data_IF_370764828293
#
_entry.id   IF_370764828293
#
_cell.length_a   1.000
_cell.length_b   1.000
_cell.length_c   1.000
_cell.angle_alpha   90.00
_cell.angle_beta   90.00
_cell.angle_gamma   90.00
#
_symmetry.space_group_name_H-M   'P 1'
#
loop_
_entity.id
_entity.type
_entity.pdbx_description
1 polymer ?
#
# COMPACT_ATOMS: atom_id res chain seq x y z
N UNK A 1 -8.32 -23.51 -4.63
CA UNK A 1 -7.21 -22.24 -5.10
C UNK A 1 -7.80 -21.10 -5.22
N UNK A 2 -7.51 -20.45 -3.94
CA UNK A 2 -7.56 -18.82 -3.77
C UNK A 2 -6.60 -17.75 -4.63
N UNK A 3 -7.61 -17.66 -5.60
CA UNK A 3 -7.16 -16.51 -6.29
C UNK A 3 -6.60 -15.33 -5.42
N UNK A 4 -5.52 -14.77 -5.20
CA UNK A 4 -5.06 -14.04 -4.28
C UNK A 4 -5.40 -12.68 -4.93
N UNK A 5 -6.35 -11.60 -4.77
CA UNK A 5 -6.65 -10.75 -5.30
C UNK A 5 -5.81 -9.16 -4.87
N UNK A 6 -4.77 -9.05 -5.35
CA UNK A 6 -4.10 -7.90 -5.14
C UNK A 6 -5.03 -6.74 -5.65
N UNK A 7 -5.21 -5.62 -4.95
CA UNK A 7 -6.27 -4.61 -5.34
C UNK A 7 -5.12 -3.64 -5.33
N UNK A 8 -5.55 -2.72 -6.62
CA UNK A 8 -4.98 -1.55 -6.77
C UNK A 8 -5.46 -0.48 -6.71
N UNK A 9 -5.02 1.06 -6.22
CA UNK A 9 -5.55 2.02 -6.20
C UNK A 9 -4.63 2.86 -6.27
N UNK A 10 -4.88 4.10 -7.74
CA UNK A 10 -4.59 5.33 -8.27
C UNK A 10 -4.85 6.42 -7.59
N UNK A 11 -4.25 7.41 -6.88
CA UNK A 11 -4.49 8.61 -6.37
C UNK A 11 -4.23 9.50 -6.79
N UNK A 12 -4.60 10.51 -7.38
CA UNK A 12 -4.00 12.14 -7.36
C UNK A 12 -3.88 12.97 -6.62
N UNK A 13 -2.50 13.42 -5.89
CA UNK A 13 -2.36 14.35 -4.64
C UNK A 13 -1.18 15.07 -5.19
N UNK A 14 -1.87 16.40 -5.16
CA UNK A 14 -1.23 17.76 -6.06
C UNK A 14 -0.79 17.72 -6.88
N UNK A 15 -1.48 17.53 -7.98
CA UNK A 15 -0.81 17.20 -9.84
C UNK A 15 -0.23 16.13 -9.42
N UNK A 16 -0.07 14.89 -8.72
CA UNK A 16 0.95 14.08 -8.94
C UNK A 16 -0.22 12.96 -8.98
N UNK A 17 0.11 11.41 -9.70
CA UNK A 17 -0.53 10.65 -9.73
C UNK A 17 0.16 9.41 -8.52
N UNK A 18 -0.44 8.67 -7.61
CA UNK A 18 0.58 7.62 -6.51
C UNK A 18 -0.39 6.61 -7.23
N UNK A 19 0.60 5.49 -7.08
CA UNK A 19 -0.27 4.24 -7.48
C UNK A 19 0.22 3.37 -6.41
N UNK A 20 -0.58 2.86 -5.89
CA UNK A 20 -0.70 1.59 -4.08
C UNK A 20 -1.27 0.99 -4.70
N UNK A 21 -0.69 -0.39 -4.29
CA UNK A 21 -0.93 -1.70 -4.15
C UNK A 21 -1.32 -2.78 -3.24
N UNK A 22 -1.69 -3.29 -2.74
CA UNK A 22 -2.09 -4.05 -1.57
C UNK A 22 -1.49 -5.69 -1.64
N UNK A 23 -0.95 -6.09 -0.85
CA UNK A 23 -1.02 -7.46 -0.69
C UNK A 23 -1.27 -8.15 0.11
N UNK A 24 -2.38 -8.79 0.31
CA UNK A 24 -3.06 -9.63 0.55
C UNK A 24 -2.23 -10.60 1.92
N UNK A 25 -2.32 -10.16 2.96
CA UNK A 25 -1.47 -11.13 3.79
C UNK A 25 -1.80 -12.88 3.91
N UNK A 26 -1.03 -13.67 3.69
CA UNK A 26 -1.02 -14.84 3.63
C UNK A 26 -0.64 -15.36 5.25
N UNK A 27 -1.95 -16.53 5.38
CA UNK A 27 -1.47 -16.84 6.77
C UNK A 27 -0.16 -17.60 6.54
N UNK A 28 0.47 -18.23 7.52
CA UNK A 28 1.76 -18.67 7.67
C UNK A 28 1.22 -19.78 7.17
N UNK A 29 2.02 -20.42 5.92
CA UNK A 29 2.18 -21.84 5.88
C UNK A 29 3.35 -22.68 6.28
N UNK A 30 3.58 -22.97 6.92
CA UNK A 30 4.49 -24.07 7.83
C UNK A 30 5.02 -25.16 6.56
N UNK A 31 4.03 -25.92 6.10
CA UNK A 31 4.69 -26.88 5.06
C UNK A 31 5.35 -26.28 3.78
N UNK A 32 5.29 -24.99 3.50
CA UNK A 32 5.81 -24.66 2.94
C UNK A 32 7.12 -23.37 3.35
N UNK A 33 7.29 -23.18 4.49
CA UNK A 33 8.14 -22.24 4.93
C UNK A 33 7.63 -20.97 4.61
N UNK A 34 6.48 -20.68 4.45
CA UNK A 34 6.40 -19.07 4.18
C UNK A 34 5.91 -18.64 5.62
N UNK A 35 6.48 -17.57 6.13
CA UNK A 35 5.93 -16.61 7.29
C UNK A 35 4.59 -15.54 6.85
N UNK A 36 4.14 -15.80 8.36
CA UNK A 36 2.82 -15.27 7.73
C UNK A 36 3.35 -13.50 7.50
N UNK A 37 2.61 -12.87 6.67
CA UNK A 37 3.03 -11.62 5.91
C UNK A 37 1.56 -10.99 6.45
N UNK A 38 1.16 -9.73 6.75
CA UNK A 38 0.23 -8.91 7.67
C UNK A 38 -0.13 -8.20 5.86
N UNK A 39 -1.43 -7.87 5.58
CA UNK A 39 -1.76 -7.53 4.40
C UNK A 39 -1.72 -6.34 4.73
N UNK A 40 -1.01 -5.52 3.77
CA UNK A 40 0.02 -4.18 3.37
C UNK A 40 -0.34 -3.45 2.36
N UNK A 41 -0.80 -2.03 2.30
CA UNK A 41 -0.67 -1.37 1.51
C UNK A 41 0.84 -1.08 1.06
N UNK A 42 1.27 -0.54 -0.52
CA UNK A 42 2.45 -0.30 -0.84
C UNK A 42 2.39 0.80 -1.70
N UNK A 43 3.00 2.01 -2.07
CA UNK A 43 3.34 3.08 -2.54
C UNK A 43 4.57 2.39 -3.64
N UNK A 44 4.24 2.09 -4.88
CA UNK A 44 5.14 1.78 -5.95
C UNK A 44 5.62 3.12 -5.90
N UNK A 45 6.88 3.39 -6.07
CA UNK A 45 7.76 4.05 -6.78
C UNK A 45 8.65 3.52 -8.15
N UNK A 46 9.43 4.31 -8.63
CA UNK A 46 9.97 4.13 -10.04
C UNK A 46 11.12 3.07 -9.33
N UNK A 47 12.12 3.19 -8.29
CA UNK A 47 12.92 2.04 -8.19
C UNK A 47 12.93 1.37 -6.66
N UNK A 48 11.52 1.63 -5.65
CA UNK A 48 11.09 1.32 -4.60
C UNK A 48 9.82 1.06 -3.89
N UNK A 49 9.61 0.12 -3.41
CA UNK A 49 8.00 0.32 -2.92
C UNK A 49 8.18 0.51 -1.17
N UNK A 50 7.65 1.18 -0.61
CA UNK A 50 7.53 2.21 0.35
C UNK A 50 5.81 1.31 1.64
N UNK A 51 5.90 1.00 2.11
CA UNK A 51 5.09 0.11 2.77
C UNK A 51 4.08 1.32 3.77
N UNK A 52 2.88 1.60 3.52
CA UNK A 52 1.95 2.31 3.86
C UNK A 52 1.17 2.57 5.46
N UNK A 53 0.30 1.45 4.71
CA UNK A 53 -0.48 0.95 6.03
C UNK A 53 -0.83 -0.51 5.71
N UNK A 54 -1.40 -0.68 7.35
CA UNK A 54 -2.25 -2.25 6.79
C UNK A 54 -3.24 -2.22 5.89
N UNK A 55 -3.45 -3.46 5.45
CA UNK A 55 -4.94 -3.18 4.19
C UNK A 55 -5.76 -4.58 5.11
N UNK A 56 -6.94 -3.94 5.26
CA UNK A 56 -8.04 -4.79 6.26
C UNK A 56 -8.57 -5.39 4.78
N UNK A 57 -8.96 -6.43 5.43
CA UNK A 57 -9.90 -7.16 4.10
C UNK A 57 -11.42 -6.58 3.86
N UNK A 58 -11.75 -6.53 5.11
CA UNK A 58 -13.33 -5.39 5.24
C UNK A 58 -12.97 -4.19 5.01
N UNK A 59 -12.21 -3.72 4.51
CA UNK A 59 -11.95 -2.26 4.11
C UNK A 59 -12.51 -1.41 3.57
N UNK A 60 -13.57 -0.16 3.22
CA UNK A 60 -14.22 0.07 2.15
C UNK A 60 -13.66 1.20 1.39
N UNK A 61 -13.74 1.08 -0.02
CA UNK A 61 -12.23 1.81 -0.69
C UNK A 61 -12.34 2.87 -0.50
N UNK A 62 -14.03 3.71 -0.13
CA UNK A 62 -13.09 5.34 0.93
C UNK A 62 -12.38 5.36 2.09
N UNK A 63 -12.53 4.43 2.90
CA UNK A 63 -11.76 4.84 3.41
C UNK A 63 -9.68 4.30 3.55
N UNK A 64 -9.91 3.39 2.32
CA UNK A 64 -8.67 3.19 2.10
C UNK A 64 -7.94 4.08 1.42
N UNK A 65 -9.26 4.92 0.38
CA UNK A 65 -8.71 6.11 0.08
C UNK A 65 -8.03 7.58 0.72
N UNK A 66 -8.90 7.49 1.81
CA UNK A 66 -8.87 8.70 2.99
C UNK A 66 -7.35 8.15 3.83
N UNK A 67 -7.33 6.79 4.31
CA UNK A 67 -5.86 6.34 4.90
C UNK A 67 -4.98 6.90 4.13
N UNK A 68 -4.36 6.37 2.78
CA UNK A 68 -3.31 6.77 1.42
C UNK A 68 -3.25 8.20 1.28
N UNK A 69 -4.17 9.11 1.27
CA UNK A 69 -4.06 10.27 1.28
C UNK A 69 -3.95 11.20 2.14
N UNK A 70 -4.25 10.62 3.81
CA UNK A 70 -3.40 10.76 4.64
C UNK A 70 -1.96 10.48 4.93
N UNK A 71 -1.89 9.51 4.44
CA UNK A 71 -0.59 8.76 4.45
C UNK A 71 0.50 10.43 3.52
N UNK A 72 0.19 10.00 2.28
CA UNK A 72 0.82 11.22 1.37
C UNK A 72 0.53 12.88 1.69
N UNK A 73 0.00 13.25 2.62
CA UNK A 73 -0.06 14.26 3.40
C UNK A 73 1.01 14.22 4.81
N UNK A 74 1.26 13.10 5.37
CA UNK A 74 1.96 13.09 6.34
C UNK A 74 3.35 13.07 5.14
N UNK A 75 3.57 12.03 4.40
CA UNK A 75 5.17 12.26 3.86
C UNK A 75 5.59 13.06 3.11
N UNK A 76 4.60 14.09 2.92
CA UNK A 76 5.44 15.39 2.26
C UNK A 76 6.24 16.51 2.91
N UNK A 77 5.68 16.24 4.91
CA UNK A 77 6.46 16.78 5.47
C UNK A 77 7.84 16.31 6.01
N UNK A 78 8.35 15.08 5.01
CA UNK A 78 9.26 13.98 5.11
C UNK A 78 10.11 13.40 4.09
N UNK A 79 9.29 13.81 2.57
CA UNK A 79 10.28 13.38 2.01
C UNK A 79 11.00 14.34 1.18
N UNK A 80 12.61 14.18 0.94
CA UNK A 80 13.37 15.03 0.81
C UNK A 80 12.77 15.91 -0.26
N UNK A 81 12.66 16.59 -0.45
CA UNK A 81 12.28 17.50 -1.59
C UNK A 81 13.35 17.44 -2.73
N UNK A 82 13.04 16.88 -4.03
CA UNK A 82 14.50 16.58 -4.62
C UNK A 82 14.64 17.98 -4.36
N UNK A 83 16.24 17.95 -3.75
CA UNK A 83 16.75 19.10 -4.62
C UNK A 83 17.49 19.00 -6.04
N UNK A 84 17.60 19.57 -7.02
CA UNK A 84 17.17 19.76 -8.38
C UNK A 84 18.67 19.46 -8.53
#
# INVERSE_FOLDING_TARGET
MSSHKVRQCRLSYRGRDFHFVSYEGHPANERRGESAMPAMWYLMGPAKRWPVMEHLPDQPDDEVEKGLLKWLGTQELGLPRREA
#
